data_IF_315428156184
#
_entry.id   IF_315428156184
#
_cell.length_a   1.000
_cell.length_b   1.000
_cell.length_c   1.000
_cell.angle_alpha   90.00
_cell.angle_beta   90.00
_cell.angle_gamma   90.00
#
_symmetry.space_group_name_H-M   'P 1'
#
loop_
_entity.id
_entity.type
_entity.pdbx_description
1 polymer ?
#
# COMPACT_ATOMS: atom_id res chain seq x y z
N UNK A 1 -19.51 9.45 -12.82
CA UNK A 1 -18.46 8.49 -11.52
C UNK A 1 -17.55 8.85 -10.81
N UNK A 2 -17.43 9.52 -9.64
CA UNK A 2 -16.34 10.75 -9.02
C UNK A 2 -15.49 9.76 -8.10
N UNK A 3 -14.74 9.27 -7.86
CA UNK A 3 -13.66 8.93 -6.63
C UNK A 3 -12.36 9.70 -6.96
N UNK A 4 -12.16 10.76 -6.85
CA UNK A 4 -11.39 11.27 -6.91
C UNK A 4 -10.87 11.49 -5.22
N UNK A 5 -9.89 10.65 -4.29
CA UNK A 5 -9.16 10.49 -3.31
C UNK A 5 -8.18 11.64 -3.43
N UNK A 6 -8.52 12.77 -3.10
CA UNK A 6 -7.92 14.35 -3.14
C UNK A 6 -6.79 14.57 -1.41
N UNK A 7 -5.64 14.43 -1.95
CA UNK A 7 -4.35 14.90 -1.35
C UNK A 7 -4.54 15.63 -0.16
N UNK A 8 -3.59 15.02 0.92
CA UNK A 8 -2.73 16.18 1.93
C UNK A 8 -2.06 15.40 2.53
N UNK A 9 -0.52 15.69 2.38
CA UNK A 9 0.28 14.91 3.41
C UNK A 9 1.81 14.93 3.27
N UNK A 10 2.40 16.15 2.57
CA UNK A 10 4.08 16.24 3.30
C UNK A 10 4.78 16.33 3.95
N UNK A 11 4.71 15.41 4.63
CA UNK A 11 5.47 15.24 5.90
C UNK A 11 6.40 14.13 5.57
N UNK A 12 8.04 14.28 5.16
CA UNK A 12 9.14 13.44 4.94
C UNK A 12 8.76 12.28 4.11
N UNK A 13 8.96 12.72 2.46
CA UNK A 13 8.80 12.03 1.42
C UNK A 13 8.95 10.29 1.45
N UNK A 14 9.81 9.78 2.31
CA UNK A 14 9.67 8.39 2.71
C UNK A 14 9.28 7.27 3.47
N UNK A 15 8.25 8.04 4.29
CA UNK A 15 7.63 6.96 5.59
C UNK A 15 6.38 6.96 4.42
N UNK A 16 5.58 8.43 5.07
CA UNK A 16 4.69 8.64 4.33
C UNK A 16 3.88 7.96 3.64
N UNK A 17 4.42 8.44 2.42
CA UNK A 17 4.28 7.55 1.08
C UNK A 17 4.32 6.41 1.39
N UNK A 18 5.02 5.65 2.11
CA UNK A 18 5.43 4.07 2.39
C UNK A 18 3.47 3.62 2.64
N UNK A 19 3.08 4.32 3.46
CA UNK A 19 2.31 3.97 4.13
C UNK A 19 0.82 4.06 3.48
N UNK A 20 0.99 5.42 2.72
CA UNK A 20 -0.03 5.57 1.66
C UNK A 20 -0.44 4.06 0.27
N UNK A 21 0.89 4.22 -0.01
CA UNK A 21 1.07 3.18 -0.92
C UNK A 21 0.60 2.02 -0.47
N UNK A 22 0.96 1.16 0.97
CA UNK A 22 0.64 -0.09 1.63
C UNK A 22 -1.12 0.36 2.05
N UNK A 23 -1.54 1.28 2.06
CA UNK A 23 -3.06 1.45 2.80
C UNK A 23 -3.88 1.49 1.43
N UNK A 24 -3.38 2.01 0.14
CA UNK A 24 -4.20 1.97 -0.95
C UNK A 24 -3.92 0.45 -1.63
N UNK A 25 -2.56 -0.53 -1.44
CA UNK A 25 -2.69 -1.99 -1.64
C UNK A 25 -3.56 -2.93 -0.98
N UNK A 26 -3.58 -3.08 0.65
CA UNK A 26 -4.25 -3.27 1.69
C UNK A 26 -5.55 -3.03 0.91
N UNK A 27 -6.61 -1.94 0.79
CA UNK A 27 -7.50 -1.77 0.05
C UNK A 27 -7.89 -2.52 -0.95
N UNK A 28 -6.67 -2.57 -2.16
CA UNK A 28 -7.38 -2.94 -3.45
C UNK A 28 -7.64 -4.45 -3.05
N UNK A 29 -6.38 -4.88 -2.37
CA UNK A 29 -6.47 -6.38 -1.74
C UNK A 29 -8.42 -7.26 -0.73
N UNK A 30 -8.35 -5.88 -0.28
CA UNK A 30 -9.67 -6.26 0.58
C UNK A 30 -10.93 -6.25 -0.32
N UNK A 31 -11.02 -5.50 -1.67
CA UNK A 31 -11.94 -5.64 -2.44
C UNK A 31 -11.71 -6.49 -3.45
N UNK A 32 -10.50 -6.86 -3.84
CA UNK A 32 -10.23 -8.38 -4.76
C UNK A 32 -10.77 -9.68 -4.02
N UNK A 33 -10.37 -9.26 -2.46
CA UNK A 33 -10.73 -10.48 -1.64
C UNK A 33 -12.29 -10.98 -1.16
N UNK A 34 -13.08 -9.62 -1.74
CA UNK A 34 -14.96 -10.03 -1.79
C UNK A 34 -15.10 -9.10 -0.25
N UNK A 35 -14.70 -8.31 0.07
CA UNK A 35 -14.56 -7.68 1.27
C UNK A 35 -14.80 -8.86 2.45
N UNK A 36 -14.29 -9.50 2.68
CA UNK A 36 -14.25 -10.45 3.77
C UNK A 36 -13.52 -9.66 5.12
N UNK A 37 -15.14 -9.09 6.03
CA UNK A 37 -14.54 -8.86 6.75
C UNK A 37 -13.53 -9.68 8.38
N UNK A 38 -12.21 -8.66 9.03
CA UNK A 38 -11.25 -9.69 10.11
C UNK A 38 -10.53 -10.39 9.62
N UNK A 39 -10.09 -9.79 8.42
CA UNK A 39 -8.98 -10.38 7.33
C UNK A 39 -8.21 -9.13 7.04
N UNK A 40 -8.79 -7.59 7.75
CA UNK A 40 -8.12 -6.41 7.24
C UNK A 40 -6.65 -6.39 7.90
N UNK A 41 -6.32 -6.67 8.54
CA UNK A 41 -4.91 -7.17 8.75
C UNK A 41 -3.83 -7.70 7.94
N UNK A 42 -4.57 -9.16 7.70
CA UNK A 42 -3.72 -9.53 6.75
C UNK A 42 -3.69 -9.21 5.69
N UNK A 43 -4.74 -8.50 5.38
CA UNK A 43 -4.61 -7.32 3.64
C UNK A 43 -3.59 -6.48 4.29
N UNK A 44 -3.58 -5.57 5.28
CA UNK A 44 -2.57 -4.79 5.20
C UNK A 44 -1.34 -5.91 5.48
N UNK A 45 -0.69 -6.40 5.93
CA UNK A 45 0.60 -7.34 5.95
C UNK A 45 0.53 -7.99 4.85
N UNK A 46 -0.09 -8.61 4.01
CA UNK A 46 0.09 -8.42 2.73
C UNK A 46 1.00 -7.08 1.47
N UNK A 47 0.19 -6.17 1.52
CA UNK A 47 0.22 -4.80 1.16
C UNK A 47 1.91 -4.02 1.06
N UNK A 48 2.25 -4.62 2.65
CA UNK A 48 3.25 -4.17 3.38
C UNK A 48 4.44 -5.02 3.08
N UNK A 49 4.31 -6.05 2.33
CA UNK A 49 5.09 -7.18 2.00
C UNK A 49 5.45 -6.72 0.62
N UNK A 50 4.54 -6.75 -0.45
CA UNK A 50 4.58 -6.54 -1.47
C UNK A 50 5.62 -5.32 -1.74
N UNK A 51 5.12 -4.45 -1.25
CA UNK A 51 5.83 -2.90 -1.37
C UNK A 51 7.35 -3.32 -1.15
N UNK A 52 7.40 -3.72 0.47
CA UNK A 52 9.09 -3.51 0.73
C UNK A 52 9.90 -4.53 -0.13
N UNK A 53 8.85 -5.57 -1.14
CA UNK A 53 9.96 -6.91 -1.53
C UNK A 53 10.47 -5.78 -3.25
N UNK A 54 9.28 -5.55 -3.38
CA UNK A 54 9.44 -4.16 -4.82
C UNK A 54 10.09 -2.90 -4.64
N UNK A 55 10.39 -2.33 -3.39
CA UNK A 55 11.76 -1.44 -2.98
C UNK A 55 12.82 -1.97 -2.78
N UNK A 56 12.83 -3.61 -2.62
CA UNK A 56 14.33 -3.90 -2.06
C UNK A 56 14.69 -4.72 -3.66
N UNK A 57 13.61 -4.77 -4.08
CA UNK A 57 14.18 -5.40 -5.68
C UNK A 57 14.26 -4.18 -7.01
N UNK A 58 14.14 -3.12 -6.64
CA UNK A 58 14.63 -2.14 -7.10
C UNK A 58 15.31 -1.32 -6.67
N UNK A 59 15.72 -1.51 -5.32
CA UNK A 59 17.24 -1.56 -4.90
C UNK A 59 18.91 -2.26 -5.03
N UNK A 60 18.06 -3.80 -5.48
CA UNK A 60 19.13 -4.51 -5.61
C UNK A 60 19.75 -4.57 -7.61
N UNK A 61 18.72 -3.67 -8.08
CA UNK A 61 19.01 -3.76 -10.04
C UNK A 61 19.58 -2.03 -10.20
N UNK A 62 19.74 -1.54 -9.28
CA UNK A 62 20.35 -0.03 -9.49
C UNK A 62 21.63 -0.04 -8.80
N UNK A 63 22.56 -1.33 -8.74
CA UNK A 63 23.76 -1.61 -8.78
C UNK A 63 24.81 -2.44 -9.92
#
# INVERSE_FOLDING_TARGET
MAKQHKAAGASSPTRESLDDEIRSLAYQLYCEGGYQGGRDLEYWLQAEQQILTRRKTHLRRVV
#
